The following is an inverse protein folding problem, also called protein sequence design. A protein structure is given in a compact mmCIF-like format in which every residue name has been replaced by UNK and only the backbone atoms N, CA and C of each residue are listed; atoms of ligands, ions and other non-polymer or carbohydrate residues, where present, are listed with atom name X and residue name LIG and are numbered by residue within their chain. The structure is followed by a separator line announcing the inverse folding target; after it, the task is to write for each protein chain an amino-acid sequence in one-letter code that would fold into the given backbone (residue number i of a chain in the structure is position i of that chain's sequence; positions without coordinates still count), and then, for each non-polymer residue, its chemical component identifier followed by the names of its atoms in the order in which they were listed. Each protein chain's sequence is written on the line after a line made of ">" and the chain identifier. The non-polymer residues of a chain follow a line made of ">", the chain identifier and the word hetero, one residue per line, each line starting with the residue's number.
data_IF_150314268551
#
_entry.id   IF_150314268551
#
_cell.length_a   1.000
_cell.length_b   1.000
_cell.length_c   1.000
_cell.angle_alpha   90.00
_cell.angle_beta   90.00
_cell.angle_gamma   90.00
#
_symmetry.space_group_name_H-M   'P 1'
#
loop_
_entity.id
_entity.type
_entity.pdbx_description
1 polymer ?
#
# COMPACT_ATOMS: atom_id res chain seq x y z
N UNK A 1 8.06 17.76 -5.76
CA UNK A 1 7.84 18.26 -7.12
C UNK A 1 7.03 19.67 -6.87
N UNK A 2 7.49 20.69 -7.40
CA UNK A 2 6.85 22.34 -7.04
C UNK A 2 6.00 21.95 -8.26
N UNK A 3 4.68 22.41 -8.00
CA UNK A 3 3.22 22.78 -9.51
C UNK A 3 4.21 23.15 -10.57
N UNK A 4 4.77 23.30 -11.14
CA UNK A 4 5.23 24.23 -11.65
C UNK A 4 6.25 23.62 -13.11
N UNK A 5 6.74 22.54 -12.30
CA UNK A 5 7.37 21.07 -12.70
C UNK A 5 6.32 20.15 -12.85
N UNK A 6 5.33 20.39 -13.84
CA UNK A 6 4.08 19.70 -14.38
C UNK A 6 5.71 18.73 -15.55
N UNK A 7 6.43 17.61 -15.33
CA UNK A 7 6.39 16.88 -16.02
C UNK A 7 5.59 16.38 -17.40
N UNK A 8 6.02 16.76 -18.13
CA UNK A 8 5.10 16.76 -19.59
C UNK A 8 5.01 15.16 -19.84
N UNK A 9 3.91 14.29 -19.06
CA UNK A 9 3.79 13.00 -19.16
C UNK A 9 4.37 12.83 -20.36
N UNK A 10 5.16 12.38 -20.83
CA UNK A 10 5.31 11.60 -22.60
C UNK A 10 4.50 10.40 -22.22
N UNK A 11 4.06 9.64 -23.50
CA UNK A 11 3.74 8.29 -23.76
C UNK A 11 4.84 7.19 -23.77
N UNK A 12 6.06 7.63 -24.22
CA UNK A 12 7.17 6.66 -23.65
C UNK A 12 7.64 6.92 -22.28
N UNK A 13 7.23 7.38 -21.71
CA UNK A 13 8.03 7.80 -20.23
C UNK A 13 6.95 7.64 -19.45
N UNK A 14 5.59 6.75 -19.16
CA UNK A 14 4.93 6.80 -18.33
C UNK A 14 5.15 6.46 -16.83
N UNK A 15 4.91 7.29 -16.26
CA UNK A 15 5.17 7.43 -14.55
C UNK A 15 4.43 6.04 -13.54
N UNK A 16 5.11 5.25 -13.10
CA UNK A 16 5.18 3.94 -12.79
C UNK A 16 4.64 4.22 -10.90
N UNK A 17 5.20 5.24 -10.36
CA UNK A 17 4.71 5.54 -9.22
C UNK A 17 3.92 7.42 -9.06
N UNK A 18 3.83 7.60 -8.17
CA UNK A 18 3.13 9.01 -7.47
C UNK A 18 3.81 9.08 -5.62
N UNK A 19 5.04 10.35 -5.76
CA UNK A 19 5.36 10.50 -4.71
C UNK A 19 4.31 11.15 -3.49
N UNK A 20 3.75 9.98 -2.47
CA UNK A 20 2.61 10.13 -1.96
C UNK A 20 3.38 10.85 -0.18
N UNK A 21 4.40 10.97 0.12
CA UNK A 21 5.06 11.44 1.33
C UNK A 21 6.42 11.35 1.56
N UNK A 22 6.56 11.73 2.84
CA UNK A 22 7.86 11.93 3.36
C UNK A 22 7.94 10.30 4.69
N UNK A 23 9.11 9.67 4.86
CA UNK A 23 9.16 9.10 6.50
C UNK A 23 9.70 10.19 7.36
N UNK A 24 10.26 9.55 8.06
CA UNK A 24 10.87 10.81 9.50
C UNK A 24 12.04 10.86 9.32
N UNK A 25 12.59 9.89 8.40
CA UNK A 25 14.12 10.07 8.01
C UNK A 25 14.31 11.15 6.63
N UNK A 26 13.31 11.44 6.01
CA UNK A 26 12.92 12.82 5.16
C UNK A 26 13.14 11.72 3.58
N UNK A 27 13.00 10.27 4.17
CA UNK A 27 13.11 9.30 2.59
C UNK A 27 11.65 9.42 2.18
N UNK A 28 11.87 9.65 0.89
CA UNK A 28 10.36 9.78 0.13
C UNK A 28 9.71 8.01 -0.20
N UNK A 29 8.88 8.21 0.13
CA UNK A 29 7.91 6.75 -0.29
C UNK A 29 6.61 7.27 -1.50
N UNK A 30 6.53 6.41 -2.29
CA UNK A 30 5.10 6.37 -3.44
C UNK A 30 4.16 5.05 -3.16
N UNK A 31 3.40 5.85 -4.40
CA UNK A 31 2.04 4.76 -3.96
C UNK A 31 2.56 4.15 -5.94
N UNK A 32 2.36 3.17 -5.78
CA UNK A 32 1.94 2.61 -7.66
C UNK A 32 0.55 2.96 -7.86
N UNK A 33 0.70 3.11 -9.34
CA UNK A 33 -0.16 3.71 -10.48
C UNK A 33 -1.50 3.30 -10.30
N UNK A 34 -0.89 1.41 -10.28
CA UNK A 34 -2.15 0.42 -10.21
C UNK A 34 -2.80 -0.40 -9.22
N UNK A 35 -3.85 -0.91 -8.96
CA UNK A 35 -4.69 -1.59 -7.92
C UNK A 35 -4.79 -2.55 -8.44
N UNK A 36 -5.22 -3.62 -7.27
CA UNK A 36 -6.14 -4.94 -7.88
C UNK A 36 -7.44 -4.20 -7.94
N UNK A 37 -8.05 -5.14 -9.30
CA UNK A 37 -9.46 -5.11 -9.95
C UNK A 37 -10.50 -5.48 -9.22
N UNK A 38 -9.96 -6.37 -8.18
CA UNK A 38 -10.72 -7.32 -7.01
C UNK A 38 -10.81 -6.77 -5.69
N UNK A 39 -11.49 -6.77 -4.81
CA UNK A 39 -11.54 -7.07 -3.47
C UNK A 39 -10.46 -8.13 -3.13
N UNK A 40 -9.55 -7.73 -2.53
CA UNK A 40 -8.34 -8.71 -1.97
C UNK A 40 -8.44 -8.97 -0.16
N UNK A 41 -8.83 -10.23 0.27
CA UNK A 41 -8.80 -10.17 1.55
C UNK A 41 -7.64 -9.94 2.27
N UNK A 42 -7.07 -9.34 3.47
CA UNK A 42 -5.82 -9.11 4.38
C UNK A 42 -5.54 -10.69 4.58
N UNK A 43 -6.16 -11.51 5.08
CA UNK A 43 -6.07 -12.78 5.37
C UNK A 43 -7.19 -13.47 5.22
N UNK A 44 -6.85 -15.10 4.57
CA UNK A 44 -7.48 -15.79 4.52
C UNK A 44 -8.43 -16.51 6.46
N UNK A 45 -9.27 -16.76 6.30
CA UNK A 45 -9.81 -17.40 7.36
C UNK A 45 -9.40 -18.33 8.38
N UNK A 46 -8.70 -19.41 7.50
CA UNK A 46 -7.69 -20.44 7.80
C UNK A 46 -6.25 -20.20 7.85
N UNK A 47 -5.90 -19.26 7.61
CA UNK A 47 -4.18 -18.92 8.23
C UNK A 47 -4.21 -18.29 9.27
N UNK A 48 -3.16 -18.30 9.24
CA UNK A 48 -2.47 -18.11 10.95
C UNK A 48 -2.26 -16.36 11.57
N UNK A 49 -2.43 -15.52 10.24
CA UNK A 49 -2.71 -14.09 10.43
C UNK A 49 -3.97 -13.77 10.52
N UNK A 50 -5.27 -14.63 10.47
CA UNK A 50 -6.59 -14.40 10.92
C UNK A 50 -6.52 -14.26 12.05
N UNK A 51 -6.11 -15.27 13.26
CA UNK A 51 -6.37 -15.31 14.64
C UNK A 51 -5.14 -14.90 15.19
N UNK A 52 -4.04 -14.40 14.80
CA UNK A 52 -2.38 -14.30 15.76
C UNK A 52 -2.53 -13.32 14.92
N UNK A 53 -2.09 -12.33 15.69
CA UNK A 53 -1.02 -10.88 15.87
C UNK A 53 0.49 -11.40 16.03
N UNK A 54 1.22 -11.08 14.64
CA UNK A 54 2.19 -10.68 14.48
C UNK A 54 3.19 -9.69 15.14
N UNK A 55 3.85 -9.94 16.23
CA UNK A 55 4.46 -9.21 17.37
C UNK A 55 4.69 -7.38 16.61
N UNK A 56 5.36 -7.68 15.33
CA UNK A 56 6.18 -6.44 14.54
C UNK A 56 5.21 -5.51 13.59
N UNK A 57 3.90 -6.03 13.51
CA UNK A 57 2.91 -5.75 12.76
C UNK A 57 2.02 -4.90 13.65
N UNK A 58 1.74 -4.69 15.05
CA UNK A 58 1.34 -4.20 15.90
C UNK A 58 1.45 -2.57 15.89
N UNK A 59 -0.45 -1.84 15.21
CA UNK A 59 -0.37 -0.90 15.01
C UNK A 59 -1.77 -0.46 16.18
N UNK A 60 -1.78 0.84 17.48
CA UNK A 60 -2.70 1.03 17.78
C UNK A 60 -2.80 2.55 17.99
N UNK A 61 -4.11 2.97 17.80
CA UNK A 61 -4.48 4.00 17.62
C UNK A 61 -4.67 4.72 18.90
N UNK A 62 -4.06 5.92 18.70
CA UNK A 62 -3.78 7.11 19.59
C UNK A 62 -4.44 8.24 19.83
N UNK A 63 -5.46 8.60 18.10
CA UNK A 63 -5.79 9.73 17.83
C UNK A 63 -6.39 9.48 16.26
N UNK A 64 -7.33 10.68 16.20
CA UNK A 64 -7.78 10.05 14.72
C UNK A 64 -6.57 9.63 13.34
N UNK A 65 -5.75 9.86 13.27
CA UNK A 65 -4.42 10.14 12.43
C UNK A 65 -2.82 9.53 13.53
N UNK A 66 -3.25 9.96 14.32
CA UNK A 66 -1.97 9.29 15.38
C UNK A 66 -1.90 7.93 15.81
N UNK A 67 -0.42 6.95 15.50
CA UNK A 67 -0.47 5.53 15.80
C UNK A 67 0.87 5.57 16.71
N UNK A 68 0.86 4.44 17.41
CA UNK A 68 1.86 3.61 18.42
C UNK A 68 2.01 2.38 18.16
N UNK A 69 3.45 1.84 17.79
CA UNK A 69 3.71 0.60 17.57
C UNK A 69 4.80 0.75 16.39
N UNK A 70 4.14 -0.33 15.49
CA UNK A 70 4.86 -0.44 14.07
C UNK A 70 4.16 0.67 12.96
N UNK A 71 5.18 2.13 12.31
CA UNK A 71 4.76 2.97 11.39
C UNK A 71 5.05 2.62 9.84
N UNK A 72 6.03 1.51 10.37
CA UNK A 72 6.61 1.51 8.79
C UNK A 72 6.14 0.16 7.87
N UNK A 73 5.31 0.02 6.58
CA UNK A 73 5.45 -0.97 6.51
C UNK A 73 5.88 -2.31 5.75
N UNK A 74 7.12 -1.26 5.05
CA UNK A 74 8.01 -2.27 4.76
C UNK A 74 8.63 -3.24 5.02
N UNK A 75 8.34 -3.94 6.21
CA UNK A 75 9.35 -5.03 7.01
C UNK A 75 8.32 -5.94 7.47
N UNK A 76 6.81 -5.57 7.06
CA UNK A 76 5.67 -6.11 8.20
C UNK A 76 5.55 -7.65 6.73
N UNK A 77 5.74 -7.92 5.91
CA UNK A 77 5.51 -8.75 4.99
C UNK A 77 6.86 -10.20 5.79
N UNK A 78 8.11 -9.28 5.84
CA UNK A 78 9.33 -10.14 6.18
C UNK A 78 9.18 -10.84 7.49
N UNK A 79 8.36 -9.64 8.52
CA UNK A 79 8.07 -10.08 9.69
C UNK A 79 7.13 -11.41 9.92
N UNK A 80 5.90 -11.43 8.97
CA UNK A 80 5.09 -12.01 8.98
C UNK A 80 5.44 -13.57 8.36
N UNK A 81 6.73 -13.51 7.50
CA UNK A 81 6.90 -14.40 6.72
C UNK A 81 8.15 -15.38 7.96
N UNK A 82 8.29 -14.81 8.93
CA UNK A 82 9.69 -15.30 10.18
C UNK A 82 8.20 -15.88 11.08
N UNK A 83 7.43 -15.56 11.24
CA UNK A 83 6.34 -16.10 12.03
C UNK A 83 5.11 -16.38 11.97
N UNK A 84 4.94 -16.59 10.85
CA UNK A 84 3.93 -17.29 10.02
C UNK A 84 4.32 -18.47 8.75
N UNK A 85 5.72 -18.98 8.61
CA UNK A 85 6.24 -19.22 7.56
C UNK A 85 5.46 -20.63 6.52
N UNK A 86 4.54 -21.02 7.07
CA UNK A 86 4.01 -22.62 6.11
C UNK A 86 2.63 -21.39 5.50
N UNK A 87 1.83 -20.27 6.12
CA UNK A 87 0.87 -19.76 4.96
C UNK A 87 1.17 -18.37 4.19
N UNK A 88 2.52 -18.20 4.84
CA UNK A 88 3.41 -17.28 3.64
C UNK A 88 3.86 -17.71 1.99
N UNK A 89 4.14 -18.91 2.47
CA UNK A 89 4.91 -19.77 1.17
C UNK A 89 3.60 -19.77 0.09
N UNK A 90 2.82 -19.58 0.49
CA UNK A 90 1.14 -19.77 -0.06
C UNK A 90 0.18 -18.39 -0.16
N UNK A 91 0.89 -17.14 -0.13
CA UNK A 91 0.62 -16.09 0.09
C UNK A 91 -0.73 -15.99 -1.17
N UNK A 92 -1.32 -16.13 -2.17
CA UNK A 92 -2.02 -15.63 -3.28
C UNK A 92 -2.99 -16.12 -2.42
N UNK A 93 -3.26 -18.21 -1.84
CA UNK A 93 -4.46 -18.07 -1.15
C UNK A 93 -4.24 -17.67 0.43
N UNK A 94 -3.23 -17.37 1.52
CA UNK A 94 -3.59 -17.30 2.72
C UNK A 94 -3.26 -15.62 2.77
N UNK A 95 -2.58 -14.56 2.30
CA UNK A 95 -2.80 -13.15 2.21
C UNK A 95 -2.61 -12.28 0.96
N UNK A 96 -3.70 -12.36 -0.12
CA UNK A 96 -3.88 -12.25 -0.84
C UNK A 96 -3.34 -10.62 -1.22
N UNK A 97 -3.62 -9.73 -0.75
CA UNK A 97 -3.51 -8.44 -0.34
C UNK A 97 -2.02 -8.01 -0.54
N UNK A 98 -0.63 -9.06 0.10
CA UNK A 98 0.74 -9.35 0.25
C UNK A 98 1.23 -10.13 -0.93
N UNK A 99 0.13 -10.82 -1.29
CA UNK A 99 0.24 -11.49 -2.89
C UNK A 99 0.70 -10.92 -3.68
N UNK A 100 -0.49 -9.60 -3.90
CA UNK A 100 -0.61 -8.71 -5.09
C UNK A 100 0.34 -7.91 -5.12
N UNK A 101 1.00 -7.30 -3.34
CA UNK A 101 1.62 -6.61 -3.16
C UNK A 101 3.36 -6.94 -4.05
N UNK A 102 3.77 -8.11 -3.45
CA UNK A 102 4.97 -9.00 -3.98
C UNK A 102 5.16 -9.33 -5.21
N UNK A 103 4.13 -9.48 -5.90
CA UNK A 103 3.75 -9.78 -7.41
C UNK A 103 3.67 -8.54 -8.49
N UNK A 104 3.53 -7.25 -7.88
CA UNK A 104 3.06 -5.72 -8.44
C UNK A 104 4.44 -5.85 -9.16
N UNK A 105 5.69 -5.57 -9.35
CA UNK A 105 6.80 -5.24 -9.94
C UNK A 105 6.97 -6.66 -10.98
N UNK A 106 6.21 -7.51 -11.01
CA UNK A 106 5.98 -8.77 -12.22
C UNK A 106 4.92 -8.37 -13.19
N UNK A 107 3.83 -8.12 -12.06
CA UNK A 107 2.60 -8.42 -12.76
C UNK A 107 2.90 -6.82 -13.71
N UNK A 108 3.06 -5.78 -13.65
CA UNK A 108 3.21 -4.51 -14.21
C UNK A 108 4.62 -4.42 -15.10
N UNK A 109 5.55 -5.49 -14.96
CA UNK A 109 7.05 -5.27 -16.06
C UNK A 109 7.39 -4.41 -15.59
N UNK A 110 7.87 -4.21 -14.28
CA UNK A 110 8.86 -2.87 -13.93
C UNK A 110 10.23 -3.66 -13.54
N UNK A 111 10.85 -3.12 -13.92
CA UNK A 111 12.12 -3.06 -13.96
C UNK A 111 13.39 -2.19 -13.77
N UNK A 112 14.55 -2.78 -13.63
CA UNK A 112 15.77 -2.04 -12.99
C UNK A 112 15.73 -1.63 -11.49
N UNK A 113 15.53 -0.35 -10.56
CA UNK A 113 15.34 0.22 -9.53
C UNK A 113 14.28 -0.39 -9.23
N UNK A 114 13.05 -0.52 -10.14
CA UNK A 114 11.66 -0.85 -9.51
C UNK A 114 11.15 -2.35 -10.05
N UNK A 115 12.12 -2.93 -9.88
CA UNK A 115 11.78 -4.21 -10.20
C UNK A 115 11.55 -4.88 -8.39
N UNK A 116 12.12 -4.54 -7.53
CA UNK A 116 11.47 -4.34 -6.25
C UNK A 116 11.12 -3.12 -5.53
N UNK A 117 11.16 -3.92 -3.81
CA UNK A 117 10.89 -2.39 -3.05
C UNK A 117 9.31 -2.01 -3.02
N UNK A 118 8.80 -2.90 -3.47
CA UNK A 118 6.77 -2.42 -3.55
C UNK A 118 6.43 -3.23 -2.23
N UNK A 119 5.84 -2.52 -1.34
CA UNK A 119 5.39 -3.17 -0.08
C UNK A 119 3.62 -2.41 0.34
N UNK A 120 3.10 -3.05 1.06
CA UNK A 120 1.59 -2.42 1.73
C UNK A 120 1.90 -1.35 2.52
N UNK A 121 1.27 -0.33 2.74
CA UNK A 121 1.83 0.54 3.19
C UNK A 121 1.27 -0.11 5.01
N UNK A 122 2.31 0.39 5.89
CA UNK A 122 1.57 0.68 7.64
C UNK A 122 0.28 1.67 6.99
N UNK A 123 -0.66 1.34 8.80
CA UNK A 123 -1.90 2.21 8.98
C UNK A 123 -1.43 4.15 9.18
N UNK A 124 0.26 3.95 9.48
CA UNK A 124 0.23 5.62 9.80
C UNK A 124 0.79 5.98 8.20
N UNK A 125 1.87 5.20 7.20
CA UNK A 125 1.51 5.87 5.81
C UNK A 125 0.38 6.05 4.93
N UNK A 126 -0.61 4.93 5.49
CA UNK A 126 -1.62 4.75 4.59
C UNK A 126 -2.34 6.27 4.96
N UNK A 127 -2.34 6.72 6.31
CA UNK A 127 -3.18 7.76 6.76
C UNK A 127 -2.23 9.08 5.68
N UNK A 128 -0.70 9.02 6.10
CA UNK A 128 -0.21 10.37 5.13
C UNK A 128 -0.70 10.09 3.18
N UNK A 129 -0.93 8.99 2.93
CA UNK A 129 -1.81 8.85 1.77
C UNK A 129 -2.73 9.48 1.64
N UNK A 130 -3.75 9.42 3.03
CA UNK A 130 -4.83 10.12 2.57
C UNK A 130 -4.89 11.50 2.89
N UNK A 131 -4.38 11.88 3.66
CA UNK A 131 -3.99 13.08 3.88
C UNK A 131 -3.60 14.26 2.51
N UNK A 132 -2.66 13.14 2.06
CA UNK A 132 -2.40 13.88 0.02
C UNK A 132 -3.65 13.31 -1.21
N UNK A 133 -4.34 12.91 0.17
CA UNK A 133 -5.33 11.60 -1.52
C UNK A 133 -5.67 13.60 -2.89
N UNK A 134 -6.01 14.54 -2.39
CA UNK A 134 -5.99 15.60 -3.48
C UNK A 134 -4.88 15.36 -4.70
N UNK A 135 -3.62 15.87 -4.71
CA UNK A 135 -2.78 15.72 -4.67
C UNK A 135 -2.48 14.37 -5.83
N UNK A 136 -2.73 13.37 -5.26
CA UNK A 136 -2.36 12.36 -5.56
C UNK A 136 -3.23 11.87 -6.51
N UNK A 137 -5.08 12.00 -6.33
CA UNK A 137 -5.97 11.91 -7.63
C UNK A 137 -5.23 13.08 -8.93
N UNK A 138 -5.12 14.07 -8.40
CA UNK A 138 -4.86 14.95 -9.45
C UNK A 138 -3.58 14.48 -10.68
N UNK A 139 -2.74 13.52 -9.91
CA UNK A 139 -1.78 13.24 -10.43
C UNK A 139 -2.24 11.79 -10.91
N UNK A 140 -3.10 10.95 -10.82
CA UNK A 140 -3.56 9.67 -11.24
C UNK A 140 -4.75 10.30 -12.46
N UNK A 141 -5.18 11.32 -11.75
CA UNK A 141 -6.01 11.73 -13.61
C UNK A 141 -5.20 11.81 -14.62
N UNK A 142 -4.25 12.76 -14.33
CA UNK A 142 -3.19 13.31 -15.18
C UNK A 142 -2.81 11.88 -16.07
N UNK A 143 -2.26 10.96 -15.32
CA UNK A 143 -1.93 10.27 -16.23
C UNK A 143 -2.56 9.14 -17.15
N UNK A 144 -3.60 9.24 -16.47
CA UNK A 144 -5.19 8.24 -16.59
C UNK A 144 -5.61 8.72 -18.08
N UNK A 145 -5.87 10.17 -17.83
CA UNK A 145 -6.51 11.02 -19.52
C UNK A 145 -4.97 10.71 -20.38
N UNK A 146 -4.19 10.51 -20.41
CA UNK A 146 -2.94 10.10 -21.18
C UNK A 146 -2.60 8.99 -21.77
N UNK A 147 -3.16 7.77 -21.10
CA UNK A 147 -3.48 6.35 -21.32
C UNK A 147 -3.90 5.87 -20.30
N UNK A 148 -5.44 5.30 -20.37
CA UNK A 148 -6.53 4.78 -19.45
C UNK A 148 -5.97 3.53 -18.77
N UNK A 149 -5.18 2.35 -19.40
CA UNK A 149 -4.47 1.48 -19.10
C UNK A 149 -3.05 1.64 -18.43
N UNK A 150 -2.36 3.00 -18.28
CA UNK A 150 -1.28 2.97 -17.35
C UNK A 150 -1.85 3.93 -16.49
N UNK A 151 -2.62 4.14 -15.57
CA UNK A 151 -3.02 3.94 -13.84
C UNK A 151 -4.27 3.96 -13.76
N UNK A 152 -4.67 3.70 -12.62
CA UNK A 152 -5.88 4.30 -11.62
C UNK A 152 -6.68 5.35 -11.44
N UNK A 153 -7.61 5.31 -12.56
CA UNK A 153 -8.47 6.89 -12.62
C UNK A 153 -8.78 7.49 -10.98
N UNK A 154 -7.86 7.56 -10.12
CA UNK A 154 -7.27 8.31 -8.64
C UNK A 154 -7.64 7.19 -7.71
N UNK A 155 -7.66 7.41 -6.39
CA UNK A 155 -7.82 7.24 -5.27
C UNK A 155 -9.55 6.63 -5.31
N UNK A 156 -10.31 6.06 -5.41
CA UNK A 156 -11.83 5.72 -5.09
C UNK A 156 -12.08 5.94 -3.86
N UNK A 157 -13.08 5.94 -3.64
CA UNK A 157 -14.58 6.06 -2.42
C UNK A 157 -14.12 4.52 -2.12
N UNK A 158 -13.40 4.19 -1.44
CA UNK A 158 -13.04 2.70 -1.32
C UNK A 158 -12.24 2.02 0.29
N UNK A 159 -12.06 1.27 0.74
CA UNK A 159 -11.68 0.71 1.91
C UNK A 159 -10.33 0.14 1.34
N UNK A 160 -9.26 0.47 1.78
CA UNK A 160 -7.73 0.31 1.71
C UNK A 160 -6.88 -0.29 2.90
N UNK A 161 -6.61 -2.04 2.58
CA UNK A 161 -5.72 -1.96 3.64
C UNK A 161 -4.08 -1.72 3.93
N UNK A 162 -3.89 -1.82 5.49
CA UNK A 162 -2.71 -1.64 5.53
C UNK A 162 -1.97 -2.75 6.30
N UNK A 163 -0.86 -2.97 6.00
CA UNK A 163 0.02 -3.62 6.88
C UNK A 163 0.45 -4.08 8.20
N UNK A 164 -0.25 -2.83 8.68
CA UNK A 164 -0.54 -3.21 9.97
C UNK A 164 -1.88 -3.99 10.58
N UNK A 165 -1.72 -5.03 11.63
CA UNK A 165 -2.47 -5.52 12.18
C UNK A 165 -3.01 -4.51 13.24
N UNK A 166 -4.31 -4.63 13.83
CA UNK A 166 -5.11 -3.85 14.96
C UNK A 166 -4.64 -4.54 16.20
N UNK A 167 -4.42 -3.12 17.20
CA UNK A 167 -3.87 -3.89 18.67
C UNK A 167 -4.99 -4.26 19.62
N UNK A 168 -6.40 -4.43 19.18
CA UNK A 168 -7.57 -4.87 19.88
C UNK A 168 -7.88 -6.14 19.73
N UNK A 169 -8.72 -7.08 20.10
CA UNK A 169 -8.92 -8.13 20.20
C UNK A 169 -9.85 -8.73 19.34
N UNK A 170 -10.44 -7.48 19.20
CA UNK A 170 -11.85 -7.70 18.20
C UNK A 170 -11.19 -6.89 16.59
N UNK A 171 -10.40 -6.42 16.23
CA UNK A 171 -9.66 -6.08 15.19
C UNK A 171 -8.96 -6.62 14.91
N UNK A 172 -8.36 -7.08 13.25
CA UNK A 172 -7.25 -8.00 12.62
C UNK A 172 -6.62 -7.28 12.01
N UNK A 173 -6.58 -6.44 11.26
CA UNK A 173 -5.89 -5.59 10.16
C UNK A 173 -6.44 -3.54 10.23
N UNK A 174 -5.84 -2.80 10.25
CA UNK A 174 -6.51 -1.63 9.74
C UNK A 174 -6.42 -1.31 8.22
N UNK A 175 -7.57 -0.51 8.38
CA UNK A 175 -7.95 -0.12 7.04
C UNK A 175 -8.14 1.02 6.90
N UNK A 176 -8.31 1.90 5.99
CA UNK A 176 -8.95 3.49 5.59
C UNK A 176 -9.84 3.62 4.72
N UNK A 177 -10.88 4.20 5.36
CA UNK A 177 -11.72 4.18 4.37
C UNK A 177 -11.42 5.82 3.45
N UNK A 178 -11.51 5.67 2.44
CA UNK A 178 -11.29 6.77 1.67
C UNK A 178 -12.60 7.36 1.25
N UNK A 179 -12.62 8.76 1.73
CA UNK A 179 -13.92 9.56 1.68
C UNK A 179 -13.50 10.71 0.62
N UNK A 180 -14.33 11.28 -1.10
CA UNK A 180 -14.32 11.74 -1.71
C UNK A 180 -14.67 12.93 -1.04
#
# INVERSE_FOLDING_TARGET
>A
VKEDDLVTVDRNNVPIAIIAGFQEDGTAFGIGVHRSDTPLQWAADDSVGYTIRFTDTVCMQESDFGFSGDKDGSDNWEAMCVQDGEDTVNAAEKYPVFDFVNTYAETYELTGNYASGWYMPSIAELCDIYKNRRAINDSLQHIYRLDEHAAMNGLETNWYWSASQAGSEDDYAWLVHYLN
#
